data_IF_037632171784
#
_entry.id   IF_037632171784
#
_cell.length_a   1.000
_cell.length_b   1.000
_cell.length_c   1.000
_cell.angle_alpha   90.00
_cell.angle_beta   90.00
_cell.angle_gamma   90.00
#
_symmetry.space_group_name_H-M   'P 1'
#
loop_
_entity.id
_entity.type
_entity.pdbx_description
1 polymer ?
#
# COMPACT_ATOMS: atom_id res chain seq x y z
N UNK A 1 -26.76 -5.85 -0.30
CA UNK A 1 -26.50 -4.78 -0.20
C UNK A 1 -25.42 -4.57 0.83
N UNK A 2 -24.58 -3.11 0.47
CA UNK A 2 -23.34 -3.08 0.95
C UNK A 2 -24.07 -2.36 2.68
N UNK A 3 -23.32 -2.74 3.62
CA UNK A 3 -23.98 -2.04 5.03
C UNK A 3 -22.57 -1.23 5.53
N UNK A 4 -23.55 -0.29 6.25
CA UNK A 4 -23.13 0.96 7.29
C UNK A 4 -22.61 -0.19 8.29
N UNK A 5 -21.39 -0.21 9.09
CA UNK A 5 -21.25 -0.67 10.30
C UNK A 5 -20.49 0.58 11.34
N UNK A 6 -21.15 0.97 11.89
CA UNK A 6 -20.28 1.82 12.77
C UNK A 6 -19.74 1.28 14.29
N UNK A 7 -18.55 1.88 14.40
CA UNK A 7 -17.43 1.55 15.47
C UNK A 7 -17.66 2.04 16.71
N UNK A 8 -18.36 1.40 17.65
CA UNK A 8 -18.06 1.76 19.06
C UNK A 8 -17.00 1.45 20.16
N UNK A 9 -16.45 0.03 19.44
CA UNK A 9 -15.31 -0.46 20.55
C UNK A 9 -15.63 -1.23 21.37
N UNK A 10 -17.21 -1.72 21.75
CA UNK A 10 -17.71 -2.63 22.78
C UNK A 10 -16.95 -4.18 21.77
N UNK A 11 -17.31 -4.67 23.26
CA UNK A 11 -16.93 -6.15 22.95
C UNK A 11 -17.39 -7.27 22.05
N UNK A 12 -19.07 -6.83 21.35
CA UNK A 12 -19.34 -7.05 19.90
C UNK A 12 -18.79 -6.59 18.58
N UNK A 13 -17.97 -5.37 18.61
CA UNK A 13 -16.98 -5.19 17.98
C UNK A 13 -15.89 -5.95 17.82
N UNK A 14 -15.06 -5.96 19.01
CA UNK A 14 -13.81 -6.89 18.93
C UNK A 14 -14.33 -8.69 18.75
N UNK A 15 -15.55 -9.27 18.91
CA UNK A 15 -15.32 -10.43 19.15
C UNK A 15 -15.79 -10.56 17.35
N UNK A 16 -16.57 -9.67 16.74
CA UNK A 16 -16.51 -9.62 15.35
C UNK A 16 -15.21 -9.32 14.54
N UNK A 17 -13.93 -8.44 14.63
CA UNK A 17 -12.99 -8.63 14.22
C UNK A 17 -12.18 -10.03 14.92
N UNK A 18 -12.35 -10.07 15.76
CA UNK A 18 -11.35 -11.61 15.71
C UNK A 18 -11.92 -12.42 15.62
N UNK A 19 -12.95 -12.50 14.64
CA UNK A 19 -13.87 -14.14 14.23
C UNK A 19 -13.51 -13.55 12.61
N UNK A 20 -13.05 -12.57 11.84
CA UNK A 20 -13.02 -12.29 10.76
C UNK A 20 -11.21 -12.31 10.61
N UNK A 21 -10.61 -12.12 11.60
CA UNK A 21 -9.20 -11.99 11.33
C UNK A 21 -8.42 -13.87 11.05
N UNK A 22 -8.85 -14.46 12.10
CA UNK A 22 -8.64 -15.56 12.49
C UNK A 22 -9.05 -16.59 11.07
N UNK A 23 -10.02 -16.33 10.51
CA UNK A 23 -10.35 -17.49 9.76
C UNK A 23 -10.38 -17.49 8.28
N UNK A 24 -10.08 -15.91 7.89
CA UNK A 24 -9.78 -15.15 6.14
C UNK A 24 -8.03 -15.52 6.13
N UNK A 25 -7.84 -15.61 4.74
CA UNK A 25 -6.94 -14.82 3.86
C UNK A 25 -6.97 -13.72 3.62
N UNK A 26 -5.72 -12.81 4.87
CA UNK A 26 -5.96 -11.48 4.84
C UNK A 26 -4.74 -10.82 4.02
N UNK A 27 -5.62 -9.54 3.13
CA UNK A 27 -5.07 -8.58 2.44
C UNK A 27 -5.50 -7.43 2.85
N UNK A 28 -4.50 -6.37 2.48
CA UNK A 28 -5.00 -4.87 3.27
C UNK A 28 -4.57 -4.16 1.67
N UNK A 29 -5.07 -3.23 1.22
CA UNK A 29 -5.13 -2.22 0.37
C UNK A 29 -4.94 -0.99 0.88
N UNK A 30 -4.02 -0.63 0.89
CA UNK A 30 -3.40 0.94 1.79
C UNK A 30 -3.26 2.31 0.18
N UNK A 31 -4.00 3.25 0.52
CA UNK A 31 -3.88 3.99 -0.52
C UNK A 31 -3.12 4.96 0.15
N UNK A 32 -3.12 6.04 -0.59
CA UNK A 32 -2.24 7.57 -0.09
C UNK A 32 -2.85 8.54 1.06
N UNK A 33 -4.31 8.23 1.66
CA UNK A 33 -4.57 8.73 2.03
C UNK A 33 -3.49 7.82 3.91
N UNK A 34 -3.29 6.77 3.93
CA UNK A 34 -1.86 6.68 5.05
C UNK A 34 -1.00 7.37 5.07
N UNK A 35 -0.89 7.98 3.90
CA UNK A 35 1.19 8.35 4.30
C UNK A 35 0.61 9.86 4.24
N UNK A 36 -0.80 10.70 5.14
CA UNK A 36 -0.98 11.91 5.75
C UNK A 36 0.00 11.92 6.94
N UNK A 37 0.28 13.00 7.61
CA UNK A 37 0.51 14.33 6.95
C UNK A 37 1.43 14.25 6.25
N UNK A 38 2.77 13.72 5.80
CA UNK A 38 4.01 13.48 5.22
C UNK A 38 3.49 14.10 3.72
N UNK A 39 2.80 13.07 3.15
CA UNK A 39 2.51 13.02 1.94
C UNK A 39 1.16 13.24 1.14
N UNK A 40 0.73 14.49 0.77
CA UNK A 40 -1.12 14.88 0.78
C UNK A 40 -1.48 14.00 -0.17
N UNK A 41 -2.71 13.71 0.08
CA UNK A 41 -3.72 12.80 -0.68
C UNK A 41 -3.88 13.39 -1.91
N UNK A 42 -3.35 12.48 -3.49
CA UNK A 42 -3.98 12.87 -5.02
C UNK A 42 -4.77 13.81 -5.37
N UNK A 43 -5.84 13.62 -4.58
CA UNK A 43 -7.38 14.24 -4.95
C UNK A 43 -7.60 14.19 -6.19
N UNK A 44 -7.70 15.59 -7.28
CA UNK A 44 -7.73 15.37 -8.71
C UNK A 44 -6.39 15.52 -9.71
N UNK A 45 -5.26 15.06 -9.34
CA UNK A 45 -4.03 15.03 -10.45
C UNK A 45 -4.27 14.04 -10.96
N UNK A 46 -4.82 12.88 -10.74
CA UNK A 46 -5.02 12.05 -12.07
C UNK A 46 -5.51 12.43 -13.34
N UNK A 47 -6.92 12.90 -12.57
CA UNK A 47 -7.86 13.85 -13.56
C UNK A 47 -7.55 15.02 -14.08
N UNK A 48 -6.44 16.13 -13.75
CA UNK A 48 -5.35 17.35 -14.16
C UNK A 48 -4.73 16.34 -15.38
N UNK A 49 -3.92 15.82 -14.82
CA UNK A 49 -2.65 14.79 -15.36
C UNK A 49 -3.15 14.36 -16.87
N UNK A 50 -4.65 13.30 -16.99
CA UNK A 50 -5.02 12.66 -17.69
C UNK A 50 -5.48 14.62 -18.86
N UNK A 51 -6.81 15.30 -18.49
CA UNK A 51 -6.85 16.26 -19.38
C UNK A 51 -5.63 17.14 -19.95
N UNK A 52 -4.61 17.63 -19.36
CA UNK A 52 -3.55 18.25 -20.14
C UNK A 52 -2.91 17.45 -21.31
N UNK A 53 -3.15 15.84 -21.26
CA UNK A 53 -2.94 14.95 -22.26
C UNK A 53 -3.84 15.20 -23.19
N UNK A 54 -4.69 15.42 -23.18
CA UNK A 54 -5.89 15.07 -23.84
C UNK A 54 -6.01 16.35 -24.69
N UNK A 55 -5.54 18.12 -24.25
CA UNK A 55 -5.90 19.42 -24.26
C UNK A 55 -3.64 19.53 -25.11
N UNK A 56 -2.93 18.27 -25.39
CA UNK A 56 -2.05 18.58 -26.02
C UNK A 56 -0.80 19.38 -25.04
N UNK A 57 -1.03 19.64 -24.15
CA UNK A 57 -0.10 20.83 -23.34
C UNK A 57 1.05 20.27 -22.55
N UNK A 58 1.78 19.81 -23.07
CA UNK A 58 2.99 18.74 -22.67
C UNK A 58 3.91 19.71 -21.50
N UNK A 59 4.33 20.88 -21.80
CA UNK A 59 5.09 21.49 -20.47
C UNK A 59 4.89 21.68 -19.31
N UNK A 60 2.70 21.77 -19.41
CA UNK A 60 2.15 21.91 -17.96
C UNK A 60 2.13 20.65 -17.55
N UNK A 61 2.19 19.74 -18.57
CA UNK A 61 2.59 18.39 -17.77
C UNK A 61 3.41 18.06 -17.14
N UNK A 62 4.27 18.19 -17.99
CA UNK A 62 5.62 17.79 -17.39
C UNK A 62 6.05 18.38 -15.69
N UNK A 63 5.08 19.73 -15.95
CA UNK A 63 5.61 21.08 -14.78
C UNK A 63 4.41 20.15 -13.31
N UNK A 64 3.44 19.76 -13.39
CA UNK A 64 2.35 19.24 -12.32
C UNK A 64 3.15 17.68 -11.84
N UNK A 65 3.78 17.43 -13.12
CA UNK A 65 3.85 15.82 -12.81
C UNK A 65 5.36 16.08 -12.42
N UNK A 66 6.12 16.88 -12.06
CA UNK A 66 7.63 17.03 -11.24
C UNK A 66 7.26 18.04 -9.81
N UNK A 67 6.42 18.77 -9.77
CA UNK A 67 5.96 19.12 -8.54
C UNK A 67 5.19 17.93 -8.21
N UNK A 68 4.22 17.45 -8.50
CA UNK A 68 3.88 16.03 -7.59
C UNK A 68 4.99 15.07 -7.16
N UNK A 69 5.84 14.58 -8.33
CA UNK A 69 6.59 13.99 -7.71
C UNK A 69 7.64 14.89 -6.73
N UNK A 70 7.91 15.77 -6.54
CA UNK A 70 8.28 16.44 -5.31
C UNK A 70 8.22 16.65 -4.28
N UNK A 71 6.97 16.90 -3.90
CA UNK A 71 5.40 17.05 -2.91
C UNK A 71 5.92 15.33 -2.38
N UNK A 72 6.33 13.89 -3.57
CA UNK A 72 5.89 12.64 -2.28
C UNK A 72 7.95 12.52 -1.79
N UNK A 73 8.74 13.23 -3.08
CA UNK A 73 9.90 13.38 -2.79
C UNK A 73 10.72 14.06 -1.03
N UNK A 74 10.03 14.95 -1.13
CA UNK A 74 10.52 15.45 0.08
C UNK A 74 10.52 15.00 1.39
N UNK A 75 9.35 14.19 1.91
CA UNK A 75 9.59 13.53 3.15
C UNK A 75 10.50 12.48 3.06
N UNK A 76 10.90 11.81 1.83
CA UNK A 76 12.01 10.89 1.84
C UNK A 76 13.73 11.29 1.68
N UNK A 77 13.83 12.97 1.15
CA UNK A 77 14.71 13.30 1.59
C UNK A 77 15.00 13.69 2.94
N UNK A 78 13.90 14.04 3.32
CA UNK A 78 14.60 14.53 4.66
C UNK A 78 14.57 13.04 5.48
N UNK A 79 13.35 12.09 5.52
CA UNK A 79 13.87 11.01 5.75
C UNK A 79 15.35 9.93 5.83
N UNK A 80 16.37 10.46 4.66
CA UNK A 80 17.21 9.82 4.08
C UNK A 80 18.76 11.09 4.45
N UNK A 81 17.92 12.17 4.93
CA UNK A 81 18.62 13.14 5.74
C UNK A 81 19.71 13.75 4.52
N UNK A 82 19.17 14.31 3.26
CA UNK A 82 19.69 14.55 1.92
C UNK A 82 19.48 16.03 1.91
N UNK A 83 19.55 16.93 2.60
CA UNK A 83 19.05 17.97 2.61
C UNK A 83 20.30 19.23 2.12
N UNK A 84 21.19 18.98 0.95
CA UNK A 84 22.22 20.09 0.03
C UNK A 84 22.63 21.24 1.48
N UNK A 85 23.03 20.39 2.55
CA UNK A 85 23.48 21.28 3.66
C UNK A 85 22.57 21.96 4.72
N UNK A 86 21.22 22.50 3.79
CA UNK A 86 19.99 22.81 4.60
C UNK A 86 18.81 22.07 5.40
N UNK A 87 19.18 22.78 6.40
CA UNK A 87 17.94 21.96 7.43
C UNK A 87 16.80 21.92 6.76
N UNK A 88 15.68 20.66 7.12
CA UNK A 88 14.61 20.98 6.45
C UNK A 88 13.77 21.50 7.51
N UNK A 89 12.44 21.70 7.32
CA UNK A 89 11.33 22.86 7.67
C UNK A 89 10.85 21.80 8.89
N UNK A 90 10.79 22.86 10.37
CA UNK A 90 10.16 21.62 11.22
C UNK A 90 9.06 20.96 11.44
N UNK A 91 8.33 21.55 10.30
CA UNK A 91 7.20 21.15 10.03
C UNK A 91 7.05 20.02 9.27
N UNK A 92 8.14 19.78 8.20
CA UNK A 92 8.43 18.87 7.51
C UNK A 92 8.93 17.11 8.21
N UNK A 93 9.84 17.96 9.23
CA UNK A 93 10.16 16.67 10.02
C UNK A 93 8.80 15.94 10.45
N UNK A 94 8.03 17.32 12.16
CA UNK A 94 7.43 16.56 12.62
C UNK A 94 6.17 15.96 11.64
N UNK A 95 5.71 15.62 10.66
CA UNK A 95 4.99 15.48 9.60
C UNK A 95 5.88 14.10 9.15
N UNK A 96 6.77 13.93 8.85
CA UNK A 96 7.24 12.42 8.77
C UNK A 96 7.74 11.72 9.59
N UNK A 97 7.80 12.24 11.35
CA UNK A 97 8.18 11.11 12.45
C UNK A 97 6.83 10.97 12.75
N UNK A 98 5.52 11.90 12.72
CA UNK A 98 3.82 11.49 12.63
C UNK A 98 3.34 10.25 11.51
N UNK A 99 4.01 10.61 10.17
CA UNK A 99 3.59 9.20 9.85
C UNK A 99 4.50 7.92 9.55
N UNK A 100 5.71 8.20 10.13
CA UNK A 100 6.45 6.73 10.39
C UNK A 100 6.11 6.17 11.54
N UNK A 101 5.59 6.83 13.06
CA UNK A 101 5.20 6.15 13.89
C UNK A 101 3.80 5.93 13.32
N UNK A 102 2.92 6.08 12.72
CA UNK A 102 1.63 5.72 12.04
C UNK A 102 1.80 3.99 11.50
N UNK A 103 3.50 4.18 10.11
CA UNK A 103 3.17 2.63 9.47
C UNK A 103 3.87 1.83 10.77
N UNK A 104 5.03 2.96 11.76
CA UNK A 104 5.49 1.41 13.24
C UNK A 104 4.45 0.45 13.44
N UNK A 105 3.23 1.33 13.78
CA UNK A 105 2.28 0.47 14.30
C UNK A 105 1.06 0.07 13.57
N UNK A 106 1.49 0.15 12.43
CA UNK A 106 0.72 -0.32 11.61
C UNK A 106 1.25 -1.85 11.29
N UNK A 107 2.63 -2.30 11.26
CA UNK A 107 3.34 -2.88 11.33
C UNK A 107 3.57 -3.92 11.82
N UNK A 108 3.69 -2.92 13.70
CA UNK A 108 3.50 -4.14 14.75
C UNK A 108 1.99 -4.67 14.62
N UNK A 109 1.04 -3.87 14.44
CA UNK A 109 -0.45 -4.63 14.25
C UNK A 109 -0.12 -5.70 13.21
N UNK A 110 0.23 -5.90 12.00
CA UNK A 110 0.15 -7.23 11.24
C UNK A 110 1.21 -8.42 11.91
N UNK A 111 2.10 -7.84 12.70
CA UNK A 111 2.78 -8.97 13.69
C UNK A 111 1.90 -9.25 14.57
N UNK A 112 1.46 -8.51 15.38
CA UNK A 112 0.40 -8.80 16.66
C UNK A 112 -0.98 -9.71 15.74
N UNK A 113 -0.74 -9.24 14.28
CA UNK A 113 -2.21 -10.24 13.89
C UNK A 113 -2.11 -11.76 14.00
N UNK A 114 -0.72 -11.90 12.88
CA UNK A 114 0.17 -13.01 12.10
C UNK A 114 0.51 -14.07 13.92
N UNK A 115 1.22 -13.48 14.82
CA UNK A 115 1.73 -13.81 16.01
C UNK A 115 0.21 -14.90 16.56
N UNK A 116 -0.92 -13.89 17.04
CA UNK A 116 -1.74 -14.59 17.94
C UNK A 116 -2.95 -15.51 17.20
N UNK A 117 -2.47 -15.67 15.66
CA UNK A 117 -3.40 -16.54 15.33
C UNK A 117 -3.55 -17.87 15.16
N UNK A 118 -4.68 -18.43 15.89
CA UNK A 118 -4.80 -19.73 16.43
C UNK A 118 -4.46 -21.16 15.58
N UNK A 119 -5.40 -20.79 14.06
CA UNK A 119 -5.01 -21.81 12.87
C UNK A 119 -4.11 -22.17 12.69
N UNK A 120 -3.42 -22.93 12.45
CA UNK A 120 -2.50 -23.93 11.57
C UNK A 120 -2.94 -24.14 10.12
N UNK A 121 -4.36 -24.13 10.02
CA UNK A 121 -4.68 -24.56 8.52
C UNK A 121 -4.67 -23.31 7.39
N UNK A 122 -4.34 -22.33 7.47
CA UNK A 122 -4.46 -21.00 6.55
C UNK A 122 -2.64 -20.67 6.76
N UNK A 123 -1.77 -20.35 5.67
CA UNK A 123 -0.78 -19.37 5.47
C UNK A 123 -0.08 -18.19 6.82
N UNK A 124 0.84 -18.41 7.28
CA UNK A 124 0.72 -17.38 8.31
C UNK A 124 1.50 -15.66 7.75
N UNK A 125 0.59 -15.90 6.62
CA UNK A 125 1.02 -14.54 5.60
C UNK A 125 -0.05 -13.12 5.24
N UNK A 126 0.11 -12.14 5.41
CA UNK A 126 -0.89 -10.86 4.86
C UNK A 126 -0.10 -10.85 3.82
N UNK A 127 -1.14 -10.26 2.48
CA UNK A 127 -0.82 -9.45 1.59
C UNK A 127 -0.85 -7.84 1.55
N UNK A 128 -0.41 -7.03 1.58
CA UNK A 128 -0.36 -5.69 2.15
C UNK A 128 -0.05 -5.11 0.26
N UNK A 129 -1.57 -4.91 -0.10
CA UNK A 129 -1.25 -4.02 -1.75
C UNK A 129 -1.64 -2.71 -1.72
N UNK A 130 -0.59 -1.88 -2.44
CA UNK A 130 -0.68 -0.36 -2.04
C UNK A 130 -0.42 0.02 -3.79
N UNK A 131 -1.38 1.46 -4.19
CA UNK A 131 -0.58 2.26 -4.72
C UNK A 131 -0.21 3.50 -4.70
N UNK A 132 0.68 3.35 -3.33
CA UNK A 132 1.48 4.44 -3.15
C UNK A 132 2.78 4.39 -3.71
N UNK A 133 3.40 5.53 -3.72
CA UNK A 133 5.11 5.32 -4.43
C UNK A 133 6.04 5.57 -3.09
N UNK A 134 5.61 5.63 -1.88
CA UNK A 134 6.04 6.11 -0.80
C UNK A 134 7.39 4.46 -0.25
N UNK A 135 7.78 5.03 0.20
CA UNK A 135 8.72 3.41 1.34
C UNK A 135 8.76 2.90 3.15
N UNK A 136 7.10 4.28 3.19
CA UNK A 136 6.73 4.06 4.69
C UNK A 136 6.92 2.68 5.35
N UNK A 137 6.23 1.44 4.42
CA UNK A 137 5.60 -0.22 4.78
C UNK A 137 7.35 -0.39 5.04
N UNK A 138 8.09 -0.31 3.86
CA UNK A 138 9.52 -0.65 3.87
C UNK A 138 10.61 -0.42 4.82
N UNK A 139 10.70 1.25 5.38
CA UNK A 139 11.47 1.09 6.11
C UNK A 139 11.00 1.06 7.99
N UNK A 140 9.39 1.36 8.01
CA UNK A 140 8.66 0.40 9.53
C UNK A 140 9.24 -0.92 9.27
N UNK A 141 9.30 -1.79 8.25
CA UNK A 141 9.58 -3.28 8.46
C UNK A 141 10.92 -3.22 8.95
N UNK A 142 11.90 -3.12 8.31
CA UNK A 142 13.11 -2.86 9.25
C UNK A 142 13.15 -2.48 10.54
N UNK A 143 12.19 -2.39 11.31
CA UNK A 143 12.59 -1.76 12.79
C UNK A 143 11.68 -3.43 13.11
N UNK A 144 11.31 -4.41 12.75
CA UNK A 144 10.16 -4.99 12.99
C UNK A 144 11.13 -6.45 12.85
N UNK A 145 11.64 -7.16 13.41
CA UNK A 145 12.31 -8.39 13.10
C UNK A 145 11.74 -9.44 13.99
N UNK A 146 10.50 -10.02 13.89
CA UNK A 146 9.53 -10.68 13.80
C UNK A 146 8.98 -11.25 12.87
N UNK A 147 8.19 -10.76 11.85
CA UNK A 147 7.99 -10.84 10.80
C UNK A 147 9.27 -11.08 9.87
N UNK A 148 9.18 -11.71 8.54
CA UNK A 148 9.97 -11.83 7.51
C UNK A 148 9.08 -10.73 6.38
N UNK A 149 9.81 -9.81 6.10
CA UNK A 149 9.11 -8.75 5.31
C UNK A 149 9.67 -9.48 3.83
N UNK A 150 8.76 -9.71 2.40
CA UNK A 150 8.66 -9.39 1.34
C UNK A 150 8.35 -8.44 0.60
N UNK A 151 8.99 -7.50 -0.57
CA UNK A 151 8.56 -6.60 -0.86
C UNK A 151 9.39 -7.01 -2.93
N UNK A 152 8.86 -8.28 -3.01
CA UNK A 152 8.84 -8.74 -4.55
C UNK A 152 10.42 -8.89 -4.80
N UNK A 153 11.45 -8.06 -3.97
CA UNK A 153 12.93 -7.86 -4.59
C UNK A 153 13.84 -9.46 -4.39
N UNK A 154 14.58 -9.64 -5.50
CA UNK A 154 15.23 -10.62 -4.77
C UNK A 154 16.58 -10.41 -3.33
N UNK A 155 16.24 -10.85 -2.31
CA UNK A 155 17.60 -11.09 -1.44
C UNK A 155 18.59 -11.34 -2.08
N UNK A 156 18.90 -12.08 -2.69
CA UNK A 156 20.28 -11.98 -3.65
C UNK A 156 20.68 -10.75 -4.53
N UNK A 157 21.44 -9.87 -3.86
CA UNK A 157 21.67 -9.15 -4.52
C UNK A 157 22.89 -9.54 -5.47
N UNK A 158 22.83 -9.27 -6.86
CA UNK A 158 24.09 -9.07 -7.82
C UNK A 158 25.66 -8.36 -7.17
N UNK A 159 26.75 -8.73 -8.23
CA UNK A 159 27.98 -8.41 -7.39
C UNK A 159 27.89 -7.14 -7.52
N UNK A 160 26.94 -5.93 -8.15
CA UNK A 160 27.18 -4.86 -7.67
C UNK A 160 26.39 -3.88 -7.10
N UNK A 161 25.37 -4.76 -6.25
CA UNK A 161 24.70 -4.90 -4.97
C UNK A 161 23.32 -4.36 -5.88
N UNK A 162 23.09 -4.82 -6.62
CA UNK A 162 21.12 -4.48 -7.32
C UNK A 162 20.52 -5.96 -6.96
N UNK A 163 19.44 -5.27 -6.64
CA UNK A 163 18.36 -6.80 -6.22
C UNK A 163 17.72 -6.39 -7.41
N UNK A 164 17.23 -7.79 -7.91
CA UNK A 164 16.03 -7.50 -9.20
C UNK A 164 14.70 -7.92 -8.54
N UNK A 165 13.72 -7.18 -9.62
CA UNK A 165 12.33 -7.91 -8.74
C UNK A 165 11.87 -9.30 -9.37
N UNK A 166 11.24 -9.80 -8.72
CA UNK A 166 10.44 -10.91 -9.30
C UNK A 166 9.10 -11.30 -8.40
N UNK A 167 8.58 -11.25 -9.69
CA UNK A 167 6.86 -10.88 -9.20
C UNK A 167 6.52 -12.65 -8.53
N UNK A 168 7.08 -13.71 -9.08
CA UNK A 168 7.09 -15.10 -8.58
C UNK A 168 7.24 -15.59 -6.94
N UNK A 169 8.41 -14.19 -6.61
CA UNK A 169 8.67 -13.92 -4.89
C UNK A 169 7.58 -14.23 -4.17
N UNK A 170 6.35 -13.63 -4.07
CA UNK A 170 5.25 -13.28 -3.21
C UNK A 170 4.65 -14.84 -3.35
N UNK A 171 4.90 -15.56 -4.05
CA UNK A 171 3.94 -17.20 -3.81
C UNK A 171 4.90 -18.10 -2.98
N UNK A 172 6.26 -17.69 -2.83
CA UNK A 172 7.25 -18.82 -1.94
C UNK A 172 6.75 -18.60 -0.17
N UNK A 173 6.92 -19.92 0.34
CA UNK A 173 6.68 -20.13 1.92
C UNK A 173 8.02 -20.27 2.43
N UNK A 174 8.88 -19.66 3.59
CA UNK A 174 9.32 -19.65 4.26
C UNK A 174 9.25 -20.41 5.52
N UNK A 175 10.31 -21.35 6.22
CA UNK A 175 9.56 -22.36 7.32
C UNK A 175 11.12 -22.53 7.85
N UNK A 176 10.74 -22.32 9.32
CA UNK A 176 11.62 -23.18 10.33
C UNK A 176 11.83 -24.32 10.60
N UNK A 177 13.14 -25.22 10.67
CA UNK A 177 12.91 -26.54 11.05
C UNK A 177 14.07 -26.05 12.41
N UNK A 178 13.14 -26.73 13.55
CA UNK A 178 13.38 -27.30 14.59
C UNK A 178 14.83 -28.37 14.95
N UNK A 179 15.80 -28.48 15.23
CA UNK A 179 16.95 -29.36 15.50
C UNK A 179 15.98 -30.79 16.14
N UNK A 180 15.00 -30.79 17.11
CA UNK A 180 14.95 -31.46 17.18
C UNK A 180 13.30 -32.56 16.80
N UNK A 181 13.38 -33.44 16.04
CA UNK A 181 12.16 -33.99 15.46
C UNK A 181 11.76 -33.38 14.10
N UNK A 182 12.53 -32.26 13.53
CA UNK A 182 12.33 -32.64 12.23
C UNK A 182 10.75 -31.26 12.10
N UNK A 183 10.06 -30.63 13.20
CA UNK A 183 8.92 -30.42 13.05
C UNK A 183 9.36 -28.57 12.39
N UNK A 184 8.52 -28.61 11.03
CA UNK A 184 8.51 -27.22 10.03
C UNK A 184 7.42 -26.29 10.92
N UNK A 185 7.52 -25.17 10.86
CA UNK A 185 6.72 -24.29 11.31
C UNK A 185 7.22 -23.02 10.24
N UNK A 186 6.08 -22.76 9.94
CA UNK A 186 6.37 -21.35 8.56
C UNK A 186 6.35 -19.87 9.38
N UNK A 187 6.87 -19.53 8.51
CA UNK A 187 7.88 -17.76 9.62
C UNK A 187 6.15 -16.66 8.86
N UNK A 188 6.01 -16.22 10.31
CA UNK A 188 5.00 -15.14 9.74
C UNK A 188 5.83 -14.35 8.75
N UNK A 189 5.08 -14.17 7.72
CA UNK A 189 5.33 -13.34 6.43
C UNK A 189 4.33 -11.38 5.54
N UNK A 190 4.94 -11.05 5.93
CA UNK A 190 4.08 -10.07 5.56
C UNK A 190 4.95 -9.85 3.59
N UNK A 191 4.05 -9.80 3.03
CA UNK A 191 4.25 -8.95 1.55
C UNK A 191 3.36 -8.21 0.91
N UNK A 192 4.66 -7.10 0.57
CA UNK A 192 4.37 -5.57 0.01
C UNK A 192 4.45 -5.92 -1.50
N UNK A 193 3.39 -5.54 -1.91
CA UNK A 193 2.95 -5.67 -3.38
C UNK A 193 2.38 -4.22 -3.81
N UNK A 194 3.13 -3.25 -4.69
CA UNK A 194 3.31 -2.15 -5.03
C UNK A 194 2.74 -2.00 -6.47
N UNK A 195 1.36 -1.80 -6.57
CA UNK A 195 0.90 -2.12 -8.05
C UNK A 195 1.39 -1.23 -8.98
N UNK A 196 1.70 0.37 -8.41
CA UNK A 196 2.18 1.52 -9.40
C UNK A 196 3.45 1.64 -9.25
N UNK A 197 4.25 0.74 -8.94
CA UNK A 197 5.89 0.85 -8.61
C UNK A 197 5.52 1.47 -7.10
N UNK A 198 7.39 2.14 -7.52
CA UNK A 198 7.84 2.83 -6.12
C UNK A 198 8.76 3.82 -6.22
N UNK A 199 9.28 4.63 -5.37
CA UNK A 199 10.57 5.40 -5.88
C UNK A 199 11.78 4.81 -5.50
N UNK A 200 11.90 3.27 -5.01
CA UNK A 200 12.82 2.72 -4.82
C UNK A 200 12.78 2.03 -6.31
N UNK A 201 12.06 1.90 -7.20
CA UNK A 201 11.99 1.29 -8.66
C UNK A 201 12.70 1.98 -9.63
N UNK A 202 13.74 1.05 -10.19
CA UNK A 202 14.68 1.67 -11.49
C UNK A 202 14.55 0.34 -12.73
N UNK A 203 14.28 0.92 -13.66
CA UNK A 203 14.39 0.31 -15.13
C UNK A 203 15.75 0.28 -15.34
N UNK A 204 16.36 -1.04 -15.31
CA UNK A 204 17.58 -1.36 -16.00
C UNK A 204 17.91 -2.57 -16.92
N UNK A 205 18.41 -1.91 -17.99
CA UNK A 205 18.21 -3.72 -18.85
C UNK A 205 17.02 -4.35 -18.99
N UNK A 206 15.80 -4.00 -18.84
CA UNK A 206 14.95 -4.94 -19.45
C UNK A 206 14.44 -4.85 -18.21
N UNK A 207 14.70 -5.01 -16.54
CA UNK A 207 14.57 -5.76 -15.05
C UNK A 207 13.95 -4.56 -14.61
N UNK A 208 13.82 -4.46 -13.35
CA UNK A 208 13.31 -3.73 -12.54
C UNK A 208 13.94 -4.06 -11.47
N UNK A 209 14.79 -3.22 -10.99
CA UNK A 209 16.03 -3.34 -9.89
C UNK A 209 15.62 -2.30 -8.56
N UNK A 210 16.20 -2.79 -7.45
CA UNK A 210 15.79 -2.33 -6.45
C UNK A 210 17.08 -1.08 -5.52
N UNK A 211 16.75 0.59 -6.45
CA UNK A 211 17.57 1.33 -6.41
C UNK A 211 16.98 3.00 -6.35
N UNK A 212 16.84 3.31 -5.02
CA UNK A 212 16.99 4.80 -4.40
C UNK A 212 17.32 6.10 -5.38
N UNK A 213 16.96 6.72 -6.60
CA UNK A 213 17.75 7.53 -6.85
C UNK A 213 18.27 8.48 -6.12
N UNK A 214 19.49 9.11 -6.29
CA UNK A 214 20.61 10.01 -6.09
C UNK A 214 19.21 11.75 -5.46
N UNK A 215 20.12 11.89 -4.80
CA UNK A 215 18.90 13.27 -4.57
C UNK A 215 18.67 14.20 -5.54
N UNK A 216 17.07 14.79 -5.40
CA UNK A 216 16.24 15.39 -6.56
C UNK A 216 17.16 16.76 -6.95
N UNK A 217 17.56 16.91 -8.11
CA UNK A 217 18.03 18.16 -8.42
C UNK A 217 17.44 19.04 -7.44
N UNK A 218 18.18 20.70 -7.37
CA UNK A 218 17.38 21.39 -6.92
C UNK A 218 16.13 22.20 -7.79
N UNK A 219 16.89 22.17 -8.70
CA UNK A 219 16.16 22.67 -9.87
C UNK A 219 16.34 22.09 -11.72
N UNK A 220 15.69 22.34 -12.22
CA UNK A 220 15.49 21.88 -13.99
C UNK A 220 16.07 23.36 -14.84
N UNK A 221 17.09 23.08 -15.01
CA UNK A 221 17.67 24.55 -16.10
C UNK A 221 16.75 24.92 -17.29
N UNK A 222 16.76 23.25 -17.97
CA UNK A 222 15.83 23.05 -19.08
C UNK A 222 14.44 22.01 -19.03
N UNK A 223 13.73 22.46 -19.97
CA UNK A 223 12.49 21.16 -19.82
C UNK A 223 13.07 19.84 -19.95
N UNK A 224 14.02 19.69 -20.81
CA UNK A 224 14.44 18.23 -21.40
C UNK A 224 14.61 17.33 -19.78
N UNK A 225 15.68 18.38 -19.45
CA UNK A 225 16.24 17.71 -18.30
C UNK A 225 14.91 17.43 -17.07
N UNK A 226 14.06 18.35 -17.28
CA UNK A 226 12.50 17.91 -16.18
C UNK A 226 11.93 16.62 -16.92
N UNK A 227 11.37 16.51 -17.88
CA UNK A 227 11.41 15.70 -18.81
C UNK A 227 12.29 13.96 -18.54
N UNK A 228 13.39 14.11 -18.60
CA UNK A 228 14.51 12.97 -18.22
C UNK A 228 13.85 12.85 -16.96
N UNK A 229 13.57 13.52 -15.51
CA UNK A 229 14.04 13.33 -14.43
C UNK A 229 12.57 12.30 -14.02
N UNK A 230 11.63 13.51 -14.46
CA UNK A 230 10.29 12.63 -14.76
C UNK A 230 10.00 11.25 -15.53
N UNK A 231 10.57 10.89 -16.03
CA UNK A 231 10.12 9.53 -16.92
C UNK A 231 11.26 8.45 -16.30
N UNK A 232 12.54 9.09 -15.68
CA UNK A 232 13.50 8.23 -14.87
C UNK A 232 12.96 7.21 -14.15
N UNK A 233 11.86 7.72 -13.57
CA UNK A 233 11.45 7.06 -12.25
C UNK A 233 10.45 5.78 -13.05
N UNK A 234 10.36 4.52 -12.30
CA UNK A 234 9.40 3.53 -12.86
C UNK A 234 8.60 3.81 -12.16
N UNK A 235 7.54 5.02 -12.45
CA UNK A 235 6.50 4.96 -11.61
C UNK A 235 5.22 4.80 -12.95
N UNK A 236 4.20 4.29 -12.08
CA UNK A 236 2.59 4.69 -12.94
C UNK A 236 2.42 5.54 -12.69
N UNK A 237 2.72 6.53 -13.58
CA UNK A 237 1.36 7.92 -12.98
C UNK A 237 0.60 8.07 -13.12
N UNK A 238 -0.29 8.42 -12.25
CA UNK A 238 -2.07 8.39 -12.31
C UNK A 238 -2.41 9.14 -13.13
N UNK A 239 -2.62 8.39 -14.28
CA UNK A 239 -3.24 8.63 -15.69
C UNK A 239 -3.98 7.33 -15.89
N UNK A 240 -5.18 7.63 -16.54
CA UNK A 240 -6.33 6.78 -17.34
C UNK A 240 -5.14 5.87 -18.23
N UNK A 241 -4.44 6.61 -19.24
CA UNK A 241 -4.03 5.40 -20.42
C UNK A 241 -2.36 5.24 -20.45
N UNK A 242 -1.89 5.23 -19.04
CA UNK A 242 -0.55 4.71 -19.07
C UNK A 242 -0.33 3.27 -18.52
N UNK A 243 -1.93 3.04 -18.38
CA UNK A 243 -2.21 1.44 -17.73
C UNK A 243 -2.18 0.59 -19.26
N UNK A 244 -2.45 0.81 -20.34
CA UNK A 244 -2.48 0.54 -21.31
C UNK A 244 -1.04 0.58 -22.14
N UNK A 245 -0.41 1.63 -21.92
CA UNK A 245 0.78 0.89 -22.35
C UNK A 245 1.77 0.19 -21.06
N UNK A 246 1.26 0.11 -20.14
CA UNK A 246 2.27 -0.72 -18.65
C UNK A 246 1.80 -2.06 -18.75
N UNK A 247 0.53 -2.85 -19.06
CA UNK A 247 0.36 -3.76 -19.80
C UNK A 247 1.11 -4.52 -20.06
N UNK A 248 2.12 -3.83 -21.40
CA UNK A 248 3.20 -4.55 -21.92
C UNK A 248 4.27 -4.80 -20.98
N UNK A 249 4.31 -4.62 -20.27
CA UNK A 249 5.43 -4.56 -19.00
C UNK A 249 5.11 -5.87 -18.42
N UNK A 250 5.42 -6.76 -18.41
CA UNK A 250 5.01 -8.15 -17.96
C UNK A 250 4.78 -7.96 -16.48
N UNK A 251 5.85 -7.18 -15.59
CA UNK A 251 5.65 -6.93 -14.29
C UNK A 251 4.70 -6.41 -13.58
N UNK A 252 3.84 -5.20 -13.97
CA UNK A 252 2.81 -4.65 -13.29
C UNK A 252 1.53 -5.24 -13.73
N UNK A 253 1.58 -6.27 -14.95
CA UNK A 253 0.73 -7.13 -15.15
C UNK A 253 0.67 -8.18 -14.24
N UNK A 254 1.30 -8.71 -14.11
CA UNK A 254 1.92 -9.73 -12.83
C UNK A 254 1.42 -9.27 -11.72
N UNK A 255 1.79 -8.11 -10.84
CA UNK A 255 0.97 -7.59 -9.66
C UNK A 255 -0.41 -7.30 -9.89
N UNK A 256 -1.45 -7.15 -10.85
CA UNK A 256 -2.69 -6.63 -11.15
C UNK A 256 -3.12 -8.45 -10.92
N UNK A 257 -2.96 -8.95 -11.97
CA UNK A 257 -2.57 -10.81 -12.00
C UNK A 257 -3.08 -10.97 -10.21
N UNK A 258 -1.56 -10.61 -9.60
CA UNK A 258 -1.64 -11.08 -7.94
C UNK A 258 -2.91 -10.81 -7.06
N UNK A 259 -2.93 -9.52 -7.55
CA UNK A 259 -4.45 -9.24 -6.61
C UNK A 259 -5.84 -9.66 -6.97
N UNK A 260 -5.82 -10.01 -8.05
CA UNK A 260 -7.40 -11.08 -8.72
C UNK A 260 -7.09 -11.97 -7.69
N UNK A 261 -5.74 -12.91 -8.56
CA UNK A 261 -5.89 -14.22 -7.47
C UNK A 261 -6.28 -14.03 -6.31
N UNK A 262 -5.33 -13.27 -5.25
CA UNK A 262 -5.78 -13.22 -4.23
C UNK A 262 -7.20 -13.04 -3.97
N UNK A 263 -7.62 -12.08 -4.25
CA UNK A 263 -8.91 -11.93 -3.74
C UNK A 263 -10.12 -12.97 -4.42
N UNK A 264 -9.54 -13.83 -5.21
CA UNK A 264 -10.47 -15.11 -6.12
C UNK A 264 -10.18 -16.13 -4.74
N UNK A 265 -9.91 -16.59 -4.09
CA UNK A 265 -9.75 -17.64 -2.71
C UNK A 265 -10.44 -17.07 -1.87
N UNK A 266 -10.71 -18.60 -1.51
CA UNK A 266 -12.11 -18.99 -0.66
C UNK A 266 -11.36 -18.04 1.00
N UNK A 267 -12.50 -18.07 1.45
CA UNK A 267 -12.45 -17.15 2.56
C UNK A 267 -11.66 -15.84 2.92
N UNK A 268 -11.84 -14.89 1.76
CA UNK A 268 -11.08 -14.01 1.82
C UNK A 268 -11.06 -12.56 2.23
N UNK A 269 -10.25 -11.87 3.06
CA UNK A 269 -10.70 -10.90 3.82
C UNK A 269 -9.65 -9.16 3.22
N UNK A 270 -10.49 -8.47 2.20
CA UNK A 270 -9.78 -7.42 1.90
C UNK A 270 -10.20 -5.61 2.74
N UNK A 271 -8.51 -5.11 3.11
CA UNK A 271 -9.06 -4.66 4.16
C UNK A 271 -8.62 -3.28 3.57
N UNK A 272 -9.98 -2.55 3.26
CA UNK A 272 -9.32 -0.77 2.38
C UNK A 272 -9.11 0.25 3.17
N UNK A 273 -7.96 1.08 3.06
CA UNK A 273 -7.76 2.09 4.33
C UNK A 273 -7.09 3.05 3.08
N UNK A 274 -7.49 4.42 3.21
CA UNK A 274 -7.05 5.86 2.60
C UNK A 274 -6.54 5.39 0.99
N UNK A 275 -7.74 4.56 0.83
CA UNK A 275 -7.98 4.70 -0.87
C UNK A 275 -9.54 4.82 -1.47
N UNK A 276 -9.57 5.83 -2.40
CA UNK A 276 -10.78 5.96 -2.85
C UNK A 276 -11.65 5.31 -3.97
N UNK A 277 -10.60 4.35 -4.53
CA UNK A 277 -11.43 3.58 -5.46
C UNK A 277 -11.35 4.58 -7.09
N UNK A 278 -10.70 5.66 -7.27
CA UNK A 278 -10.78 6.83 -8.07
C UNK A 278 -10.18 5.94 -8.92
N UNK A 279 -9.19 5.34 -9.17
CA UNK A 279 -8.48 3.82 -10.05
C UNK A 279 -9.70 2.99 -10.91
N UNK A 280 -10.24 3.46 -11.81
CA UNK A 280 -11.35 2.36 -12.29
C UNK A 280 -11.02 1.08 -12.48
N UNK A 281 -9.32 1.20 -12.61
CA UNK A 281 -9.18 -0.84 -12.71
C UNK A 281 -9.50 -1.44 -11.82
N UNK A 282 -8.53 -1.03 -10.57
CA UNK A 282 -8.51 -1.34 -9.09
C UNK A 282 -9.53 -2.06 -8.96
N UNK A 283 -10.17 -0.57 -9.21
CA UNK A 283 -12.04 -0.36 -8.67
C UNK A 283 -12.61 -1.72 -9.63
N UNK A 284 -12.12 -2.11 -10.86
CA UNK A 284 -13.29 -2.91 -11.70
C UNK A 284 -12.66 -4.56 -11.30
N UNK A 285 -11.49 -4.36 -11.06
CA UNK A 285 -10.81 -6.23 -10.30
C UNK A 285 -11.98 -6.27 -9.01
N UNK A 286 -11.18 -5.40 -8.22
CA UNK A 286 -12.34 -5.58 -6.85
C UNK A 286 -14.26 -5.78 -6.92
N UNK A 287 -14.34 -5.17 -8.10
CA UNK A 287 -15.63 -5.37 -7.75
C UNK A 287 -16.65 -6.83 -8.76
N UNK A 288 -15.58 -7.30 -9.77
CA UNK A 288 -15.46 -8.41 -10.18
C UNK A 288 -14.86 -9.50 -9.17
N UNK A 289 -13.99 -9.42 -8.31
CA UNK A 289 -13.84 -10.10 -6.98
C UNK A 289 -15.13 -10.24 -6.16
N UNK A 290 -15.84 -9.26 -6.03
CA UNK A 290 -16.81 -9.51 -5.32
C UNK A 290 -17.98 -10.73 -5.35
N UNK A 291 -17.95 -10.65 -6.51
CA UNK A 291 -19.17 -11.94 -7.10
C UNK A 291 -18.58 -13.18 -6.13
N UNK A 292 -17.90 -13.62 -5.72
CA UNK A 292 -17.15 -14.52 -4.63
C UNK A 292 -17.66 -14.35 -3.52
N UNK A 293 -18.56 -14.79 -2.54
CA UNK A 293 -19.19 -14.90 -1.75
C UNK A 293 -18.57 -14.80 -0.78
N UNK A 294 -17.33 -15.65 -0.80
CA UNK A 294 -16.57 -15.91 0.63
C UNK A 294 -15.92 -14.76 0.92
N UNK A 295 -15.41 -13.91 -0.37
CA UNK A 295 -14.92 -12.60 -0.07
C UNK A 295 -15.55 -11.23 0.84
N UNK A 296 -14.94 -11.13 1.78
CA UNK A 296 -15.61 -10.03 2.37
C UNK A 296 -14.76 -8.81 2.34
N UNK A 297 -14.80 -7.27 2.07
CA UNK A 297 -14.72 -6.55 1.74
C UNK A 297 -15.06 -5.77 2.95
N UNK A 298 -14.16 -5.06 3.72
CA UNK A 298 -13.92 -4.14 4.96
C UNK A 298 -13.31 -2.98 4.42
N UNK A 299 -14.25 -1.58 4.16
CA UNK A 299 -13.67 -0.36 4.13
C UNK A 299 -13.73 0.70 5.14
N UNK A 300 -12.52 1.04 5.96
CA UNK A 300 -12.15 2.20 6.83
C UNK A 300 -12.73 3.74 6.04
N UNK A 301 -13.41 4.33 6.51
CA UNK A 301 -13.88 5.21 5.54
C UNK A 301 -13.84 6.66 7.03
N UNK A 302 -13.11 7.47 6.42
CA UNK A 302 -12.54 8.44 6.98
C UNK A 302 -13.45 9.51 7.56
N UNK A 303 -14.52 9.72 6.64
CA UNK A 303 -15.38 10.97 7.72
C UNK A 303 -17.21 10.19 6.36
N UNK A 304 -18.26 11.28 6.92
CA UNK A 304 -19.60 10.85 6.53
C UNK A 304 -19.60 10.62 5.19
N UNK A 305 -19.04 11.82 4.38
CA UNK A 305 -18.95 11.73 3.05
C UNK A 305 -18.36 10.60 2.05
N UNK A 306 -17.38 9.58 2.58
CA UNK A 306 -16.51 9.05 2.52
C UNK A 306 -17.49 7.28 2.23
N UNK A 307 -18.29 7.37 3.27
CA UNK A 307 -19.30 6.62 3.78
C UNK A 307 -20.57 6.78 2.80
N UNK A 308 -20.94 7.55 2.48
CA UNK A 308 -22.10 7.76 1.47
C UNK A 308 -21.23 7.26 0.37
N UNK A 309 -20.45 8.02 -0.47
CA UNK A 309 -19.30 7.52 -1.45
C UNK A 309 -19.44 6.27 -1.53
N UNK A 310 -18.43 5.47 -0.91
CA UNK A 310 -18.98 3.59 -1.03
C UNK A 310 -19.75 3.36 -0.98
N UNK A 311 -21.08 3.51 0.12
CA UNK A 311 -22.12 3.17 0.39
C UNK A 311 -22.76 2.95 -1.65
N UNK A 312 -22.60 4.06 -2.10
CA UNK A 312 -23.00 3.99 -3.42
C UNK A 312 -22.31 3.28 -4.81
N UNK A 313 -20.69 3.70 -4.09
CA UNK A 313 -20.22 2.52 -5.46
C UNK A 313 -20.34 0.97 -5.08
N UNK A 314 -20.22 0.29 -4.10
CA UNK A 314 -20.45 -0.62 -3.56
C UNK A 314 -22.24 -1.75 -3.18
N UNK A 315 -22.95 -0.49 -3.80
CA UNK A 315 -24.49 -0.81 -3.04
C UNK A 315 -25.10 -2.55 -3.34
N UNK A 316 -24.19 -3.31 -4.71
CA UNK A 316 -24.66 -3.72 -5.10
C UNK A 316 -24.30 -5.07 -4.19
N UNK A 317 -23.58 -5.07 -3.48
CA UNK A 317 -22.48 -6.32 -2.98
C UNK A 317 -22.90 -6.78 -1.29
N UNK A 318 -23.33 -7.34 -1.16
CA UNK A 318 -23.62 -7.78 0.83
C UNK A 318 -22.73 -8.31 1.19
N UNK A 319 -21.18 -8.47 0.82
CA UNK A 319 -20.29 -8.94 1.26
C UNK A 319 -19.39 -7.88 1.10
N UNK A 320 -19.94 -6.27 1.24
CA UNK A 320 -18.76 -4.80 1.55
C UNK A 320 -19.84 -4.60 3.19
N UNK A 321 -18.60 -4.24 4.00
CA UNK A 321 -18.78 -3.73 5.13
C UNK A 321 -17.88 -2.24 5.02
N UNK A 322 -19.01 -0.83 5.76
CA UNK A 322 -18.34 0.01 5.65
C UNK A 322 -17.85 0.48 7.14
N UNK A 323 -16.70 0.21 7.68
CA UNK A 323 -16.47 0.83 9.02
C UNK A 323 -16.55 2.67 9.13
N UNK A 324 -17.11 2.84 9.99
CA UNK A 324 -16.92 4.34 10.16
C UNK A 324 -17.43 4.65 11.62
N UNK A 325 -16.63 5.97 11.89
CA UNK A 325 -17.10 6.31 13.86
C UNK A 325 -18.19 7.53 13.70
N UNK A 326 -19.45 7.06 14.45
CA UNK A 326 -20.48 8.22 14.38
C UNK A 326 -19.86 9.70 15.06
N UNK A 327 -19.38 10.93 14.54
CA UNK A 327 -19.02 11.66 14.87
C UNK A 327 -17.73 12.32 15.04
N UNK A 328 -17.03 11.08 14.20
CA UNK A 328 -15.36 11.37 14.40
C UNK A 328 -14.56 10.79 13.36
N UNK A 329 -13.64 11.57 13.03
CA UNK A 329 -13.04 10.90 11.84
C UNK A 329 -12.07 9.47 12.00
N UNK A 330 -11.81 8.72 11.00
CA UNK A 330 -10.91 7.02 11.17
C UNK A 330 -9.95 7.42 10.27
N UNK A 331 -8.95 7.68 11.23
CA UNK A 331 -7.63 8.21 10.83
C UNK A 331 -6.45 6.92 10.83
N UNK A 332 -5.22 6.61 9.86
CA UNK A 332 -4.76 6.17 10.26
C UNK A 332 -4.29 5.23 11.16
N UNK A 333 -4.02 5.91 12.84
CA UNK A 333 -3.69 5.49 13.76
C UNK A 333 -4.85 4.64 14.56
N UNK A 334 -6.36 5.66 13.82
CA UNK A 334 -7.80 5.02 14.86
C UNK A 334 -7.92 3.37 13.83
N UNK A 335 -7.69 3.32 12.71
CA UNK A 335 -7.93 2.31 11.91
C UNK A 335 -6.99 0.75 12.98
N UNK A 336 -5.63 1.25 12.99
CA UNK A 336 -4.25 0.06 13.33
C UNK A 336 -4.93 0.03 14.89
N UNK A 337 -5.61 0.76 16.03
CA UNK A 337 -6.03 0.43 16.82
C UNK A 337 -7.67 -0.39 16.24
N UNK A 338 -8.34 -0.26 15.79
CA UNK A 338 -9.22 -0.75 15.60
C UNK A 338 -8.88 -2.52 15.08
N UNK A 339 -8.01 -2.50 14.14
CA UNK A 339 -7.87 -4.13 13.74
C UNK A 339 -6.89 -4.77 14.77
N UNK A 340 -6.71 -4.00 15.75
CA UNK A 340 -5.94 -5.22 16.91
C UNK A 340 -6.90 -4.83 18.07
N UNK A 341 -8.43 -4.51 18.15
CA UNK A 341 -8.84 -4.19 19.80
C UNK A 341 -8.71 -5.45 20.33
N UNK A 342 -8.80 -6.53 19.67
CA UNK A 342 -9.73 -7.91 19.75
C UNK A 342 -8.63 -8.83 20.47
N UNK A 343 -7.06 -8.76 20.02
CA UNK A 343 -6.14 -9.19 20.47
C UNK A 343 -6.22 -8.77 21.76
N UNK A 344 -6.43 -7.96 22.83
CA UNK A 344 -6.21 -7.42 24.25
C UNK A 344 -4.77 -6.92 23.87
N UNK A 345 -4.84 -5.73 24.68
CA UNK A 345 -3.56 -4.91 25.02
C UNK A 345 -2.53 -6.20 26.13
N UNK A 346 -1.62 -6.07 25.23
CA UNK A 346 -0.24 -6.68 26.35
C UNK A 346 -0.62 -5.49 27.64
N UNK A 347 -0.69 -6.01 28.64
CA UNK A 347 -0.37 -5.46 30.27
C UNK A 347 1.08 -5.84 30.19
#
# INVERSE_FOLDING_TARGET
MAVKRAYYGNDSDRDYLERIFQSANINFLIGSGASLPAIKVLGTIETDLQQLINDEQEDEYLRMAADFLSDVWLPHECMLKRGYGTPFAPQVITDLECTRANYDAFMSSLEKILTRRRTGLLPRRINVFTTNYDLFIEEAATRNNNILFNDGFNRRASILGDAEFDAGSFNHSVSATGNLYNYKVELPTVNLIKLHGSLSWQHSKGKIIYRIADIKPLDFPTLAEMKGWVLAHALILPRKEKFKETLLQNVYYDLLRTYSNELDKEATLLIVFGFSFADEHIETITKKALRNATLKLLIFAFDEASVNGFMEKFRDYSNVEIIYRPGRNVDFPVMNNIITCYLGGSR
#
